data_IF_706182000587
#
_entry.id   IF_706182000587
#
_cell.length_a   1.000
_cell.length_b   1.000
_cell.length_c   1.000
_cell.angle_alpha   90.00
_cell.angle_beta   90.00
_cell.angle_gamma   90.00
#
_symmetry.space_group_name_H-M   'P 1'
#
loop_
_entity.id
_entity.type
_entity.pdbx_description
1 polymer ?
#
# COMPACT_ATOMS: atom_id res chain seq x y z
N UNK A 1 16.95 10.89 -10.92
CA UNK A 1 15.15 10.33 -11.24
C UNK A 1 15.32 8.93 -11.42
N UNK A 2 14.37 8.37 -10.90
CA UNK A 2 14.00 6.77 -10.83
C UNK A 2 13.70 6.55 -12.08
N UNK A 3 13.98 5.82 -12.71
CA UNK A 3 13.72 5.40 -14.05
C UNK A 3 12.60 3.90 -13.61
N UNK A 4 12.06 4.10 -14.88
CA UNK A 4 10.71 2.63 -14.46
C UNK A 4 10.52 2.22 -16.01
N UNK A 5 10.92 0.64 -16.03
CA UNK A 5 10.50 0.46 -17.53
C UNK A 5 9.01 -0.34 -17.68
N UNK A 6 8.65 0.38 -19.39
CA UNK A 6 7.40 0.04 -18.98
C UNK A 6 6.87 -1.29 -20.76
N UNK A 7 5.74 -1.77 -19.57
CA UNK A 7 5.32 -2.35 -20.99
C UNK A 7 3.47 -2.87 -21.29
N UNK A 8 3.02 -2.92 -22.12
CA UNK A 8 1.91 -3.10 -22.65
C UNK A 8 1.37 -4.51 -23.28
N UNK A 9 -0.08 -4.86 -22.99
CA UNK A 9 0.09 -5.85 -23.24
C UNK A 9 -2.14 -5.88 -23.45
N UNK A 10 -2.89 -7.51 -23.78
CA UNK A 10 -3.75 -7.45 -24.05
C UNK A 10 -3.46 -8.94 -23.30
N UNK A 11 -4.78 -8.93 -22.12
CA UNK A 11 -4.96 -10.29 -21.77
C UNK A 11 -6.73 -10.12 -22.24
N UNK A 12 -6.84 -11.76 -22.08
CA UNK A 12 -8.14 -12.03 -22.01
C UNK A 12 -9.21 -11.63 -20.84
N UNK A 13 -8.64 -11.31 -19.84
CA UNK A 13 -9.49 -11.20 -18.29
C UNK A 13 -8.24 -10.26 -17.28
N UNK A 14 -8.60 -9.96 -16.44
CA UNK A 14 -7.91 -9.22 -14.79
C UNK A 14 -7.11 -10.47 -14.59
N UNK A 15 -8.01 -11.63 -14.06
CA UNK A 15 -7.42 -13.03 -13.88
C UNK A 15 -6.66 -13.58 -14.44
N UNK A 16 -6.42 -13.73 -16.16
CA UNK A 16 -5.07 -14.10 -16.66
C UNK A 16 -4.29 -13.26 -16.34
N UNK A 17 -4.03 -11.55 -16.69
CA UNK A 17 -2.89 -10.81 -16.45
C UNK A 17 -2.59 -11.54 -14.60
N UNK A 18 -3.61 -11.59 -13.53
CA UNK A 18 -3.20 -11.86 -12.53
C UNK A 18 -2.05 -13.50 -12.56
N UNK A 19 -2.90 -14.44 -12.97
CA UNK A 19 -2.01 -15.79 -13.07
C UNK A 19 -0.66 -15.54 -13.83
N UNK A 20 -0.62 -14.81 -15.02
CA UNK A 20 0.29 -14.36 -15.69
C UNK A 20 1.64 -13.63 -14.66
N UNK A 21 1.42 -12.74 -13.22
CA UNK A 21 2.20 -12.16 -12.72
C UNK A 21 2.41 -12.82 -11.23
N UNK A 22 1.72 -13.95 -11.09
CA UNK A 22 1.81 -14.45 -9.46
C UNK A 22 2.71 -15.14 -9.30
N UNK A 23 4.06 -14.57 -8.19
CA UNK A 23 4.94 -14.67 -7.42
C UNK A 23 4.19 -15.66 -6.27
N UNK A 24 3.10 -16.25 -5.64
CA UNK A 24 3.08 -16.89 -4.71
C UNK A 24 3.21 -17.74 -4.18
N UNK A 25 3.22 -18.46 -5.79
CA UNK A 25 3.98 -20.16 -5.33
C UNK A 25 5.25 -20.38 -5.30
N UNK A 26 5.74 -19.01 -5.82
CA UNK A 26 7.82 -18.89 -5.24
C UNK A 26 7.98 -18.77 -4.23
N UNK A 27 6.84 -17.68 -3.82
CA UNK A 27 6.92 -16.99 -2.80
C UNK A 27 6.51 -18.34 -1.44
N UNK A 28 5.92 -18.98 -1.22
CA UNK A 28 5.41 -20.07 -0.43
C UNK A 28 6.33 -20.66 -0.36
N UNK A 29 7.20 -21.74 -1.58
CA UNK A 29 8.17 -22.45 -1.80
C UNK A 29 9.05 -21.70 -1.12
N UNK A 30 9.94 -20.75 -1.06
CA UNK A 30 10.49 -20.03 -0.36
C UNK A 30 10.91 -19.29 1.27
N UNK A 31 9.59 -19.02 1.67
CA UNK A 31 8.75 -19.22 3.07
C UNK A 31 9.24 -20.37 3.96
N UNK A 32 9.14 -21.68 3.02
CA UNK A 32 9.53 -23.55 3.73
C UNK A 32 10.43 -23.19 3.89
N UNK A 33 11.39 -23.04 2.38
CA UNK A 33 13.27 -23.22 2.52
C UNK A 33 13.50 -22.19 4.01
N UNK A 34 13.63 -20.78 4.04
CA UNK A 34 13.96 -20.06 4.82
C UNK A 34 13.34 -20.89 6.27
N UNK A 35 12.51 -21.02 6.73
CA UNK A 35 12.13 -21.97 7.69
C UNK A 35 12.81 -23.38 8.45
N UNK A 36 13.27 -23.96 7.76
CA UNK A 36 13.76 -25.67 7.46
C UNK A 36 15.16 -25.38 7.96
N UNK A 37 15.42 -25.84 9.03
CA UNK A 37 16.83 -25.78 9.40
C UNK A 37 17.66 -27.11 8.39
N UNK A 38 18.85 -26.77 7.78
CA UNK A 38 20.05 -27.68 7.51
C UNK A 38 19.57 -28.76 7.67
N UNK A 39 19.49 -29.62 6.67
CA UNK A 39 19.56 -30.97 6.89
C UNK A 39 21.23 -31.86 6.65
N UNK A 40 21.89 -31.46 5.84
CA UNK A 40 22.96 -31.93 5.36
C UNK A 40 22.86 -32.53 4.40
N UNK A 41 21.57 -32.60 3.65
CA UNK A 41 21.44 -33.22 2.42
C UNK A 41 21.11 -32.16 1.33
N UNK A 42 22.22 -31.92 0.62
CA UNK A 42 21.61 -31.03 -0.42
C UNK A 42 20.83 -30.77 -1.30
N UNK A 43 20.05 -31.92 -1.56
CA UNK A 43 18.92 -32.16 -2.26
C UNK A 43 17.99 -31.76 -1.36
N UNK A 44 17.62 -31.90 -0.23
CA UNK A 44 16.96 -30.95 0.79
C UNK A 44 16.82 -29.96 1.01
N UNK A 45 18.51 -29.37 0.99
CA UNK A 45 18.48 -27.79 1.72
C UNK A 45 18.63 -27.32 -0.04
N UNK A 46 17.89 -27.48 -1.45
CA UNK A 46 18.77 -27.23 -1.99
C UNK A 46 17.08 -26.05 -2.29
N UNK A 47 17.44 -24.70 -2.89
CA UNK A 47 16.47 -23.52 -3.33
C UNK A 47 15.18 -23.92 -4.50
N UNK A 48 14.40 -23.12 -3.90
CA UNK A 48 12.61 -23.39 -4.57
C UNK A 48 13.42 -23.53 -6.10
N UNK A 49 12.49 -24.37 -6.83
CA UNK A 49 12.44 -24.33 -8.14
C UNK A 49 12.00 -23.35 -9.07
N UNK A 50 12.97 -23.02 -9.90
CA UNK A 50 13.05 -21.62 -10.61
C UNK A 50 11.68 -21.82 -11.98
N UNK A 51 11.23 -22.95 -11.62
CA UNK A 51 9.73 -23.16 -12.86
C UNK A 51 8.61 -22.33 -11.99
N UNK A 52 8.72 -22.66 -10.67
CA UNK A 52 7.62 -21.51 -9.66
C UNK A 52 7.57 -20.33 -10.32
N UNK A 53 8.50 -19.45 -10.56
CA UNK A 53 8.36 -18.07 -10.92
C UNK A 53 7.39 -17.71 -11.44
N UNK A 54 6.81 -16.47 -11.77
CA UNK A 54 5.86 -15.97 -12.20
C UNK A 54 6.47 -16.00 -13.66
N UNK A 55 5.00 -16.19 -14.08
CA UNK A 55 5.76 -16.40 -15.95
C UNK A 55 6.29 -15.35 -16.58
N UNK A 56 6.04 -13.37 -16.12
CA UNK A 56 6.61 -12.51 -16.40
C UNK A 56 8.32 -12.53 -15.40
N UNK A 57 8.29 -13.18 -14.55
CA UNK A 57 9.72 -12.80 -13.63
C UNK A 57 10.56 -14.07 -14.67
N UNK A 58 9.84 -15.02 -15.19
CA UNK A 58 10.94 -15.54 -15.95
C UNK A 58 11.29 -15.35 -17.21
N UNK A 59 10.32 -14.39 -18.24
CA UNK A 59 10.56 -13.72 -18.95
C UNK A 59 12.16 -12.15 -18.80
N UNK A 60 11.62 -12.02 -17.98
CA UNK A 60 12.74 -11.25 -17.69
C UNK A 60 13.98 -11.09 -16.90
N UNK A 61 13.64 -12.48 -16.50
CA UNK A 61 14.98 -13.50 -15.38
C UNK A 61 15.08 -12.78 -13.96
N UNK A 62 14.18 -12.00 -13.32
CA UNK A 62 13.77 -11.76 -11.91
C UNK A 62 13.69 -13.18 -11.50
N UNK A 63 13.96 -13.55 -10.16
CA UNK A 63 13.10 -14.02 -8.84
C UNK A 63 12.10 -13.91 -8.37
N UNK A 64 12.31 -12.55 -7.80
CA UNK A 64 10.49 -12.17 -7.28
C UNK A 64 10.56 -10.62 -7.73
N UNK A 65 9.55 -9.73 -7.99
CA UNK A 65 9.49 -8.53 -8.03
C UNK A 65 8.67 -8.00 -6.54
N UNK A 66 9.36 -6.33 -5.84
CA UNK A 66 8.50 -5.89 -4.90
C UNK A 66 7.51 -5.18 -5.53
N UNK A 67 6.22 -5.92 -4.88
CA UNK A 67 5.15 -4.90 -5.04
C UNK A 67 5.19 -3.52 -4.64
N UNK A 68 5.83 -2.91 -4.29
CA UNK A 68 6.39 -1.45 -4.24
C UNK A 68 6.49 -0.91 -5.38
N UNK A 69 7.57 -1.68 -6.37
CA UNK A 69 8.41 -1.49 -7.29
C UNK A 69 7.72 -1.62 -8.80
N UNK A 70 6.52 -1.96 -8.37
CA UNK A 70 5.69 -2.52 -9.60
C UNK A 70 4.60 -1.99 -9.84
N UNK A 71 3.86 -1.46 -10.61
CA UNK A 71 2.67 -0.71 -11.03
C UNK A 71 1.83 -1.82 -12.11
N UNK A 72 0.70 -2.27 -11.32
CA UNK A 72 0.11 -2.80 -12.63
C UNK A 72 -1.24 -2.64 -13.06
N UNK A 73 -1.60 -2.24 -13.91
CA UNK A 73 -3.09 -1.95 -14.23
C UNK A 73 -3.96 -2.47 -15.43
N UNK A 74 -4.99 -2.86 -15.10
CA UNK A 74 -5.67 -3.50 -16.15
C UNK A 74 -7.10 -2.48 -16.65
N UNK A 75 -7.78 -2.11 -17.83
CA UNK A 75 -8.31 -1.16 -18.12
C UNK A 75 -9.35 -1.83 -18.78
N UNK A 76 -10.43 -2.27 -18.54
CA UNK A 76 -11.69 -3.33 -19.11
C UNK A 76 -11.87 -2.54 -20.18
N UNK A 77 -12.27 -1.29 -20.27
CA UNK A 77 -12.13 0.06 -21.73
C UNK A 77 -11.37 0.64 -21.74
N UNK A 78 -11.26 1.09 -23.35
CA UNK A 78 -10.28 2.17 -23.93
C UNK A 78 -10.14 3.39 -22.99
N UNK A 79 -9.13 3.63 -22.62
CA UNK A 79 -8.42 4.36 -21.88
C UNK A 79 -7.51 5.29 -22.28
N UNK A 80 -7.45 6.77 -22.46
CA UNK A 80 -6.17 7.91 -22.97
C UNK A 80 -5.47 8.05 -22.32
N UNK A 81 -4.31 7.58 -23.03
CA UNK A 81 -2.49 7.88 -22.82
C UNK A 81 -2.17 8.64 -21.39
N UNK A 82 -3.06 9.68 -21.34
CA UNK A 82 -2.89 10.78 -20.39
C UNK A 82 -3.70 10.17 -19.09
N UNK A 83 -4.45 9.33 -19.08
CA UNK A 83 -4.94 8.81 -17.15
C UNK A 83 -3.29 7.34 -17.78
N UNK A 84 -3.50 6.89 -18.20
CA UNK A 84 -2.31 5.90 -18.32
C UNK A 84 -1.42 6.62 -17.60
N UNK A 85 -0.63 7.58 -18.11
CA UNK A 85 0.67 8.35 -17.51
C UNK A 85 1.01 8.48 -16.41
N UNK A 86 -0.46 9.29 -15.73
CA UNK A 86 -1.00 9.56 -14.61
C UNK A 86 -0.75 8.21 -13.59
N UNK A 87 -1.27 6.92 -13.99
CA UNK A 87 -1.66 6.38 -13.03
C UNK A 87 0.29 5.58 -12.64
N UNK A 88 1.02 5.73 -13.77
CA UNK A 88 2.32 4.98 -13.51
C UNK A 88 3.64 5.93 -13.35
N UNK A 89 2.91 6.99 -13.34
CA UNK A 89 3.50 8.18 -12.48
C UNK A 89 4.43 8.95 -13.71
N UNK A 90 4.23 9.11 -14.99
CA UNK A 90 5.57 8.95 -15.89
C UNK A 90 4.97 10.17 -16.76
N UNK A 91 5.97 11.14 -17.41
CA UNK A 91 5.31 12.35 -18.90
C UNK A 91 4.35 11.31 -19.60
N UNK A 92 3.46 11.79 -19.70
CA UNK A 92 2.28 11.67 -20.84
C UNK A 92 2.98 11.70 -22.33
N UNK A 93 3.76 13.22 -22.58
CA UNK A 93 4.16 13.39 -23.83
C UNK A 93 4.85 12.61 -23.78
N UNK A 94 6.02 11.91 -22.96
CA UNK A 94 7.46 10.86 -23.56
C UNK A 94 6.59 9.49 -23.46
N UNK A 95 5.61 9.14 -23.02
CA UNK A 95 4.66 8.00 -23.11
C UNK A 95 3.83 7.88 -24.31
N UNK A 96 3.79 8.82 -24.69
CA UNK A 96 2.99 9.43 -25.88
C UNK A 96 3.77 8.73 -27.07
N UNK A 97 4.94 9.45 -27.24
CA UNK A 97 6.21 9.17 -28.08
C UNK A 97 6.82 7.58 -27.86
N UNK A 98 6.76 7.21 -26.70
CA UNK A 98 7.59 5.61 -26.67
C UNK A 98 6.34 5.00 -27.60
N UNK A 99 5.01 5.19 -27.43
CA UNK A 99 3.56 4.36 -27.55
C UNK A 99 3.77 4.18 -29.03
N UNK A 100 4.25 5.58 -29.72
CA UNK A 100 3.68 5.57 -31.11
C UNK A 100 4.85 4.92 -31.89
N UNK A 101 6.04 4.47 -31.32
CA UNK A 101 7.06 3.20 -32.13
C UNK A 101 6.59 2.37 -31.96
N UNK A 102 5.76 2.14 -31.30
CA UNK A 102 4.93 0.47 -31.21
C UNK A 102 3.81 -0.08 -32.44
N UNK A 103 3.58 -0.80 -32.27
CA UNK A 103 2.23 -0.83 -33.29
C UNK A 103 0.61 -1.58 -32.67
N UNK A 104 0.70 -1.51 -31.49
CA UNK A 104 -0.34 -2.20 -31.00
C UNK A 104 -1.38 -1.33 -30.59
N UNK A 105 -2.18 -0.94 -31.40
CA UNK A 105 -3.41 -0.65 -31.64
C UNK A 105 -4.40 -0.55 -30.41
N UNK A 106 -4.65 -1.74 -30.25
CA UNK A 106 -5.02 -2.96 -28.54
C UNK A 106 -4.73 -3.46 -27.64
N UNK A 107 -5.08 -2.69 -26.21
CA UNK A 107 -4.47 -2.78 -25.25
C UNK A 107 -5.29 -2.95 -24.35
N UNK A 108 -4.72 -3.64 -22.67
CA UNK A 108 -5.77 -3.39 -22.01
C UNK A 108 -5.91 -3.77 -20.60
N UNK A 109 -3.76 -4.09 -20.77
CA UNK A 109 -2.57 -3.73 -19.66
C UNK A 109 -1.44 -3.01 -19.77
N UNK A 110 -1.36 -2.51 -18.35
CA UNK A 110 -0.19 -1.26 -18.56
C UNK A 110 0.95 -2.27 -17.07
N UNK A 111 2.18 -2.60 -17.92
CA UNK A 111 2.85 -2.93 -16.24
C UNK A 111 3.95 -2.09 -16.44
N UNK A 112 4.41 -1.43 -15.21
CA UNK A 112 5.56 -0.67 -15.31
C UNK A 112 6.25 -1.24 -13.79
N UNK A 113 7.62 -1.02 -14.01
CA UNK A 113 8.67 -1.79 -13.16
C UNK A 113 9.63 -0.91 -12.69
N UNK A 114 9.67 -1.12 -11.78
CA UNK A 114 11.60 0.14 -11.45
C UNK A 114 12.41 -1.05 -10.92
N UNK A 115 13.27 -1.17 -11.47
CA UNK A 115 14.64 -2.05 -11.68
C UNK A 115 15.39 -0.96 -11.86
N UNK A 116 17.01 -1.22 -11.20
CA UNK A 116 17.87 -0.25 -11.77
C UNK A 116 18.82 -1.22 -12.44
N UNK A 117 18.71 -2.78 -12.16
CA UNK A 117 19.67 -3.50 -13.00
C UNK A 117 19.22 -4.47 -13.98
N UNK A 118 17.66 -4.39 -14.28
CA UNK A 118 16.65 -4.70 -15.55
C UNK A 118 17.31 -4.06 -16.33
N UNK A 119 18.26 -4.79 -17.54
CA UNK A 119 19.36 -4.73 -18.53
C UNK A 119 17.94 -4.04 -19.69
N UNK A 120 17.73 -3.66 -20.73
CA UNK A 120 16.75 -3.32 -22.02
C UNK A 120 16.59 -4.91 -22.71
N UNK A 121 17.48 -5.75 -22.76
CA UNK A 121 17.68 -6.84 -23.34
C UNK A 121 17.07 -7.47 -22.70
N UNK A 122 16.94 -7.41 -21.61
CA UNK A 122 16.50 -8.78 -20.58
C UNK A 122 14.54 -8.49 -20.41
N UNK A 123 14.53 -6.90 -20.42
CA UNK A 123 13.04 -6.05 -20.84
C UNK A 123 11.99 -6.53 -21.84
N UNK A 124 12.82 -6.52 -23.20
CA UNK A 124 12.43 -7.05 -24.36
C UNK A 124 11.80 -8.24 -24.45
N UNK A 125 12.35 -10.02 -23.80
CA UNK A 125 11.96 -10.76 -24.13
C UNK A 125 10.85 -11.32 -23.09
N UNK A 126 9.83 -10.31 -23.05
CA UNK A 126 8.71 -10.73 -22.60
C UNK A 126 7.60 -11.34 -23.82
N UNK A 127 6.60 -12.26 -23.60
CA UNK A 127 5.91 -12.74 -24.70
C UNK A 127 4.36 -12.25 -24.70
N UNK A 128 4.01 -12.18 -23.74
CA UNK A 128 2.39 -11.14 -23.52
C UNK A 128 2.24 -9.53 -23.94
N UNK A 129 3.73 -9.15 -23.16
CA UNK A 129 3.58 -8.14 -23.43
C UNK A 129 4.92 -7.53 -23.56
N UNK A 130 4.62 -6.10 -24.82
CA UNK A 130 4.91 -5.27 -25.32
C UNK A 130 6.07 -4.44 -24.48
N UNK A 131 7.00 -4.59 -24.48
CA UNK A 131 7.99 -3.21 -23.94
C UNK A 131 8.23 -2.35 -24.95
N UNK A 132 7.88 -0.99 -24.53
CA UNK A 132 7.65 0.29 -24.50
C UNK A 132 9.12 1.40 -24.29
N UNK A 133 9.92 0.84 -23.97
CA UNK A 133 11.10 1.29 -23.02
C UNK A 133 11.08 2.13 -21.39
N UNK A 134 12.19 2.47 -21.53
CA UNK A 134 12.37 3.02 -19.59
C UNK A 134 11.89 4.52 -20.05
N UNK A 135 11.10 5.15 -19.37
CA UNK A 135 10.91 6.18 -18.93
C UNK A 135 11.19 6.75 -17.60
N UNK A 136 11.65 9.07 -17.25
CA UNK A 136 11.96 9.16 -16.00
C UNK A 136 9.76 9.01 -15.40
N UNK A 137 10.27 8.43 -14.14
CA UNK A 137 9.18 8.58 -13.07
C UNK A 137 9.57 10.39 -12.91
N UNK A 138 7.88 10.49 -13.21
CA UNK A 138 7.65 11.84 -12.88
C UNK A 138 7.80 12.03 -11.56
N UNK A 139 8.78 12.87 -10.69
CA UNK A 139 8.16 12.80 -9.34
C UNK A 139 7.00 13.99 -9.80
N UNK A 140 5.79 12.90 -9.83
CA UNK A 140 4.69 13.33 -8.81
C UNK A 140 5.69 14.19 -7.96
N UNK A 141 5.36 15.20 -7.74
CA UNK A 141 5.43 15.55 -6.13
C UNK A 141 4.05 14.57 -5.64
N UNK A 142 4.54 13.20 -4.84
CA UNK A 142 4.14 12.43 -4.40
C UNK A 142 3.73 13.91 -3.60
N UNK A 143 2.53 13.88 -3.35
CA UNK A 143 1.95 14.63 -1.94
C UNK A 143 2.58 13.30 -1.28
N UNK A 144 4.29 13.49 -0.53
CA UNK A 144 4.36 12.96 0.17
C UNK A 144 3.55 12.11 0.93
N UNK A 145 3.27 10.81 1.11
CA UNK A 145 1.72 10.30 1.73
C UNK A 145 2.23 11.28 3.27
N UNK A 146 0.94 12.11 3.44
CA UNK A 146 1.21 13.32 4.10
C UNK A 146 1.27 12.39 5.12
N UNK A 147 1.67 12.61 6.20
CA UNK A 147 2.54 11.53 7.24
C UNK A 147 1.40 11.45 8.23
N UNK A 148 0.47 10.36 8.15
CA UNK A 148 -0.68 9.84 8.39
C UNK A 148 -0.50 10.38 10.25
N UNK A 149 -0.79 11.37 10.78
CA UNK A 149 -0.76 11.95 12.03
C UNK A 149 -2.20 10.92 12.25
N UNK A 150 -2.11 9.78 13.59
CA UNK A 150 -2.92 9.32 14.23
C UNK A 150 -3.21 9.94 15.24
N UNK A 151 -4.26 10.57 16.10
CA UNK A 151 -4.83 10.86 16.88
C UNK A 151 -5.88 9.96 17.84
N UNK A 152 -4.93 9.62 19.20
CA UNK A 152 -5.97 8.40 19.77
C UNK A 152 -6.68 8.97 20.91
N UNK A 153 -7.96 9.07 21.32
CA UNK A 153 -8.54 9.31 22.53
C UNK A 153 -9.25 8.03 22.92
N UNK A 154 -9.57 8.04 24.54
CA UNK A 154 -10.30 7.12 24.97
C UNK A 154 -11.45 7.59 25.80
N UNK A 155 -12.71 7.07 25.93
CA UNK A 155 -13.70 7.67 26.73
C UNK A 155 -14.96 6.71 26.90
N UNK A 156 -15.66 7.11 27.51
CA UNK A 156 -16.94 6.33 27.59
C UNK A 156 -18.52 6.42 27.20
N UNK A 157 -18.60 7.40 26.60
CA UNK A 157 -19.80 8.00 25.73
C UNK A 157 -19.68 7.17 24.45
N UNK A 158 -20.96 7.46 23.94
CA UNK A 158 -21.61 7.15 22.94
C UNK A 158 -21.13 8.22 21.56
N UNK A 159 -20.38 7.90 20.95
CA UNK A 159 -20.61 9.59 20.27
C UNK A 159 -21.22 9.16 18.65
N UNK A 160 -21.53 10.69 18.10
CA UNK A 160 -22.47 10.11 16.87
C UNK A 160 -21.21 11.24 16.32
N UNK A 161 -20.52 10.07 14.49
CA UNK A 161 -19.42 10.98 13.99
C UNK A 161 -19.82 11.94 13.35
N UNK A 162 -20.80 12.59 13.04
CA UNK A 162 -21.59 13.90 13.26
C UNK A 162 -20.99 14.91 13.90
N UNK A 163 -20.93 14.73 15.50
CA UNK A 163 -20.93 15.32 16.39
C UNK A 163 -19.28 15.26 16.44
N UNK A 164 -18.92 14.34 16.32
CA UNK A 164 -17.42 14.49 16.36
C UNK A 164 -16.45 15.48 15.36
N UNK A 165 -17.20 15.27 13.94
CA UNK A 165 -16.58 15.95 13.14
C UNK A 165 -17.21 17.83 13.20
N UNK A 166 -17.93 18.16 13.79
CA UNK A 166 -18.60 19.42 13.86
C UNK A 166 -17.77 20.05 15.22
N UNK A 167 -17.27 18.97 15.94
CA UNK A 167 -15.86 19.19 17.16
C UNK A 167 -14.81 19.84 16.80
N UNK A 168 -13.96 18.82 15.58
CA UNK A 168 -12.50 18.96 15.82
C UNK A 168 -12.94 20.11 14.35
N UNK A 169 -13.66 20.59 13.76
CA UNK A 169 -13.25 21.64 12.67
C UNK A 169 -12.73 21.50 11.67
N UNK A 170 -12.32 20.07 11.16
CA UNK A 170 -11.78 19.39 10.39
C UNK A 170 -12.26 19.74 8.91
N UNK A 171 -11.69 20.20 7.76
CA UNK A 171 -12.25 20.12 6.32
C UNK A 171 -11.84 18.48 6.15
N UNK A 172 -13.12 18.00 5.27
CA UNK A 172 -12.64 16.77 4.47
C UNK A 172 -11.61 16.68 3.83
N UNK A 173 -10.44 17.49 3.61
CA UNK A 173 -9.19 17.45 2.70
C UNK A 173 -8.18 17.03 3.84
N UNK A 174 -8.26 17.48 4.81
CA UNK A 174 -7.31 17.45 6.54
C UNK A 174 -7.42 16.26 7.38
N UNK A 175 -8.76 15.32 7.03
CA UNK A 175 -9.11 14.48 7.82
C UNK A 175 -9.63 12.84 6.55
N UNK A 176 -8.41 11.95 7.50
CA UNK A 176 -8.48 10.97 6.15
C UNK A 176 -9.13 9.70 6.54
N UNK A 177 -9.40 9.02 8.10
CA UNK A 177 -9.95 8.47 8.54
C UNK A 177 -10.89 9.13 10.09
N UNK A 178 -11.61 8.37 10.57
CA UNK A 178 -12.32 8.68 11.59
C UNK A 178 -12.72 7.10 12.33
N UNK A 179 -11.72 5.86 12.90
CA UNK A 179 -12.39 5.24 13.55
C UNK A 179 -12.67 5.51 15.06
N UNK A 180 -14.25 5.20 15.32
CA UNK A 180 -14.80 5.68 16.55
C UNK A 180 -15.37 3.69 17.03
N UNK A 181 -14.70 3.56 18.04
CA UNK A 181 -15.30 2.24 19.12
C UNK A 181 -16.08 2.87 19.82
N UNK A 182 -17.49 2.03 20.11
CA UNK A 182 -18.38 1.95 21.09
C UNK A 182 -18.90 0.62 21.88
N UNK A 183 -18.54 0.66 23.13
CA UNK A 183 -19.69 -0.92 23.46
C UNK A 183 -20.23 -0.58 24.72
N UNK A 184 -21.39 -0.75 24.93
CA UNK A 184 -21.62 -0.66 26.34
C UNK A 184 -21.26 -1.81 27.49
N UNK A 185 -20.69 -2.42 27.37
CA UNK A 185 -19.40 -3.38 28.03
C UNK A 185 -18.27 -3.16 27.77
N UNK A 186 -17.49 -3.09 28.80
CA UNK A 186 -15.88 -2.53 28.67
C UNK A 186 -15.12 -3.38 28.11
N UNK A 187 -14.50 -3.02 26.78
CA UNK A 187 -13.88 -3.84 26.09
C UNK A 187 -12.16 -3.64 26.74
N UNK A 188 -11.14 -4.71 26.28
CA UNK A 188 -10.49 -4.77 26.96
C UNK A 188 -9.47 -3.67 25.67
N UNK A 189 -8.57 -2.47 25.63
CA UNK A 189 -8.35 -1.75 25.13
C UNK A 189 -6.89 -1.63 24.37
N UNK A 190 -6.26 -2.92 24.71
CA UNK A 190 -5.69 -3.60 23.27
C UNK A 190 -6.05 -4.25 22.42
N UNK A 191 -6.92 -4.83 22.35
CA UNK A 191 -7.59 -6.01 21.69
C UNK A 191 -8.57 -4.98 20.77
N UNK A 192 -8.94 -3.89 21.28
CA UNK A 192 -9.89 -2.59 20.45
C UNK A 192 -8.95 -1.91 19.68
N UNK A 193 -7.49 -1.39 20.23
CA UNK A 193 -7.19 -0.85 19.41
C UNK A 193 -6.40 -1.90 18.31
N UNK A 194 -5.89 -3.13 18.52
CA UNK A 194 -5.60 -4.35 17.40
C UNK A 194 -6.81 -4.73 16.71
N UNK A 195 -7.71 -4.56 16.49
CA UNK A 195 -9.07 -4.53 15.77
C UNK A 195 -9.90 -3.22 14.88
N UNK A 196 -9.10 -2.12 15.53
CA UNK A 196 -9.88 -0.60 15.03
C UNK A 196 -8.74 0.05 13.90
N UNK A 197 -7.32 -0.20 14.69
CA UNK A 197 -6.11 0.23 13.69
C UNK A 197 -5.58 -0.48 12.71
N UNK A 198 -5.40 -0.41 11.65
CA UNK A 198 -5.01 -0.83 10.38
C UNK A 198 -3.78 -0.81 10.83
N UNK A 199 -2.70 0.06 11.04
CA UNK A 199 -1.19 0.01 11.03
C UNK A 199 -0.68 -1.05 12.32
N UNK A 200 -0.05 -2.09 12.47
CA UNK A 200 0.61 -2.43 13.19
C UNK A 200 1.42 -2.14 14.25
N UNK A 201 2.21 -0.92 13.69
CA UNK A 201 3.58 -0.66 14.39
C UNK A 201 3.02 0.85 15.31
N UNK A 202 1.58 1.21 14.81
CA UNK A 202 0.92 2.43 15.41
C UNK A 202 0.13 2.01 16.29
N UNK A 203 -0.53 0.81 16.15
CA UNK A 203 -1.11 -0.01 17.27
C UNK A 203 -0.15 0.02 18.23
N UNK A 204 0.63 -1.14 18.52
CA UNK A 204 1.93 -1.13 19.06
C UNK A 204 1.94 -0.07 19.82
N UNK A 205 2.04 1.12 18.96
CA UNK A 205 2.84 2.31 19.97
C UNK A 205 1.73 2.88 20.73
N UNK A 206 0.46 3.35 20.11
CA UNK A 206 -0.51 3.14 20.98
C UNK A 206 -0.75 3.12 22.02
N UNK A 207 -1.14 1.13 22.09
CA UNK A 207 -1.02 0.42 23.71
C UNK A 207 0.07 1.02 24.65
N UNK A 208 1.49 0.99 24.04
CA UNK A 208 2.50 1.24 24.88
C UNK A 208 2.26 2.45 25.65
N UNK A 209 1.77 3.41 24.94
CA UNK A 209 1.24 4.88 25.26
C UNK A 209 0.66 5.17 26.23
N UNK A 210 -0.93 4.24 26.02
CA UNK A 210 -1.75 3.87 27.02
C UNK A 210 -1.57 3.13 28.45
N UNK A 211 -0.35 2.32 28.20
CA UNK A 211 0.06 1.81 29.65
C UNK A 211 0.82 2.74 30.13
N UNK A 212 1.64 3.37 29.38
CA UNK A 212 2.52 4.30 30.29
C UNK A 212 1.81 5.59 30.98
N UNK A 213 0.69 6.01 30.40
CA UNK A 213 -0.15 6.72 30.97
C UNK A 213 -1.16 6.25 31.85
N UNK A 214 -1.13 4.57 32.70
CA UNK A 214 -2.29 4.18 33.44
C UNK A 214 -3.07 4.51 32.80
N UNK A 215 -3.48 4.30 31.92
CA UNK A 215 -5.32 4.06 30.76
C UNK A 215 -5.50 3.17 31.41
N UNK A 216 -6.99 2.88 31.77
CA UNK A 216 -7.39 1.33 32.54
C UNK A 216 -7.44 0.59 31.15
N UNK A 217 -6.93 -0.56 31.58
CA UNK A 217 -6.99 -2.05 30.55
C UNK A 217 -7.81 -2.16 29.85
N UNK A 218 -9.41 -2.14 30.12
CA UNK A 218 -10.82 -1.91 29.50
C UNK A 218 -11.27 -0.55 29.98
N UNK A 219 -12.48 -0.22 28.25
CA UNK A 219 -12.19 1.25 27.66
C UNK A 219 -13.96 0.78 27.37
N UNK A 220 -14.61 1.70 27.92
CA UNK A 220 -15.81 1.84 26.91
C UNK A 220 -16.31 2.36 25.27
N UNK A 221 -15.32 3.18 25.30
CA UNK A 221 -15.30 4.14 23.93
C UNK A 221 -13.56 3.97 23.27
N UNK A 222 -13.49 4.46 22.11
CA UNK A 222 -11.99 4.35 21.68
C UNK A 222 -12.44 5.71 20.28
N UNK A 223 -11.50 6.48 19.77
CA UNK A 223 -11.77 7.67 19.06
C UNK A 223 -9.97 7.39 18.32
N UNK A 224 -10.09 7.21 17.20
CA UNK A 224 -8.45 7.23 16.57
C UNK A 224 -8.92 8.47 15.30
N UNK A 225 -8.48 8.99 15.45
CA UNK A 225 -8.64 10.37 14.30
C UNK A 225 -7.14 10.46 13.55
N UNK A 226 -7.41 9.94 11.97
CA UNK A 226 -6.53 10.14 10.94
C UNK A 226 -6.77 10.87 9.86
N UNK A 227 -5.42 12.19 10.14
CA UNK A 227 -4.89 13.66 9.97
C UNK A 227 -4.18 13.63 8.78
N UNK A 228 -4.23 14.26 7.95
CA UNK A 228 -2.89 15.17 7.42
C UNK A 228 -1.89 15.83 7.75
N UNK A 229 -0.15 15.46 7.41
CA UNK A 229 0.39 16.14 7.95
C UNK A 229 0.09 17.90 8.25
N UNK A 230 -0.44 18.12 7.40
CA UNK A 230 -0.71 20.26 7.56
C UNK A 230 -1.77 20.04 8.35
N UNK A 231 -2.59 19.08 8.84
CA UNK A 231 -4.19 19.37 9.74
C UNK A 231 -3.34 19.64 10.91
N UNK A 232 -4.25 20.89 11.55
CA UNK A 232 -4.00 21.41 13.19
C UNK A 232 -5.30 20.57 13.86
N UNK A 233 -5.30 20.45 14.60
CA UNK A 233 -6.37 20.02 15.77
C UNK A 233 -6.04 20.41 17.13
N UNK A 234 -7.25 20.91 17.51
CA UNK A 234 -6.92 21.48 18.99
C UNK A 234 -8.02 20.41 19.88
N UNK A 235 -6.13 19.96 20.21
CA UNK A 235 -6.56 18.50 21.40
C UNK A 235 -7.72 18.95 22.60
N UNK A 236 -6.81 20.22 23.78
CA UNK A 236 -7.69 20.65 24.73
C UNK A 236 -9.36 20.53 24.63
N UNK A 237 -9.76 21.27 22.88
CA UNK A 237 -11.17 21.68 22.68
C UNK A 237 -12.05 20.39 22.74
N UNK A 238 -11.23 19.16 21.81
CA UNK A 238 -11.97 18.03 21.11
C UNK A 238 -11.84 17.07 22.77
N UNK A 239 -10.74 17.07 23.37
CA UNK A 239 -11.06 16.52 24.45
C UNK A 239 -12.41 16.72 26.02
N UNK A 240 -11.91 18.47 25.91
CA UNK A 240 -13.44 19.07 26.43
C UNK A 240 -14.83 18.94 26.14
N UNK A 241 -14.88 18.73 24.60
CA UNK A 241 -16.30 18.77 24.17
C UNK A 241 -16.89 17.40 24.17
N UNK A 242 -15.44 16.36 23.70
CA UNK A 242 -16.43 14.99 23.61
C UNK A 242 -16.41 14.19 24.48
N UNK A 243 -15.62 14.83 26.03
CA UNK A 243 -15.46 14.17 27.60
C UNK A 243 -14.77 13.11 26.70
N UNK A 244 -13.39 13.00 26.52
CA UNK A 244 -12.60 12.20 26.14
C UNK A 244 -11.12 12.05 26.56
N UNK A 245 -10.42 11.63 26.85
CA UNK A 245 -9.09 11.11 27.10
C UNK A 245 -7.84 11.30 26.56
N UNK A 246 -7.30 12.29 25.98
CA UNK A 246 -6.48 11.95 25.08
C UNK A 246 -5.05 11.01 25.50
N UNK A 247 -4.74 10.35 24.69
CA UNK A 247 -3.82 9.10 24.89
C UNK A 247 -2.50 9.98 24.00
N UNK A 248 -2.62 10.36 22.79
CA UNK A 248 -1.25 10.82 22.09
C UNK A 248 -1.48 11.25 20.40
N UNK A 249 -0.36 11.37 20.29
CA UNK A 249 0.04 11.69 18.75
C UNK A 249 0.79 10.65 18.29
N UNK A 250 0.93 9.53 17.05
CA UNK A 250 1.39 8.93 16.53
C UNK A 250 1.24 9.03 14.90
N UNK A 251 3.12 8.78 14.43
CA UNK A 251 3.16 8.44 12.96
C UNK A 251 3.75 7.87 12.69
N UNK A 252 3.21 7.31 11.56
CA UNK A 252 3.42 6.29 10.48
C UNK A 252 4.79 6.57 10.22
N UNK A 253 6.23 5.89 10.25
CA UNK A 253 7.67 6.14 9.36
C UNK A 253 7.38 5.88 7.81
#
# INVERSE_FOLDING_TARGET
MNKIHIWTGKFASQQALNNYLDQQPYLKAWEKYDHEPPTGNQEQDAEPDPSLRCEFCKEISLDIYNEDTIIIKYYPENVAIGKIAKDILVSSSELKDSWSKTSNEEFNTVVAYQDKDLSPANATKTRLLQYLGQLNQTTVKTKKRKAKIHHLWIGEKNLNTKAILKTTGLTPDQMININFYYSKVAGKLDEIIILQVEDFEIAESMILAAAEMAIPDTVHAMLELILSEDAEISVPQVSATLEMHYVGKFIAE
#
